data_IF_622997982353
#
_entry.id   IF_622997982353
#
_cell.length_a   1.000
_cell.length_b   1.000
_cell.length_c   1.000
_cell.angle_alpha   90.00
_cell.angle_beta   90.00
_cell.angle_gamma   90.00
#
_symmetry.space_group_name_H-M   'P 1'
#
loop_
_entity.id
_entity.type
_entity.pdbx_description
1 polymer ?
#
# COMPACT_ATOMS: atom_id res chain seq x y z
N UNK A 1 1.95 23.70 -10.36
CA UNK A 1 2.11 22.38 -11.08
C UNK A 1 0.98 21.90 -10.79
N UNK A 2 0.55 20.99 -11.23
CA UNK A 2 -0.97 20.43 -11.01
C UNK A 2 -0.79 19.64 -9.84
N UNK A 3 -1.01 18.91 -8.69
CA UNK A 3 -1.18 17.96 -7.95
C UNK A 3 -1.83 16.90 -8.34
N UNK A 4 -1.44 16.06 -9.52
CA UNK A 4 -2.52 15.21 -10.29
C UNK A 4 -2.86 14.20 -8.74
N UNK A 5 -4.16 14.43 -8.39
CA UNK A 5 -4.60 12.98 -7.28
C UNK A 5 -4.68 11.61 -8.26
N UNK A 6 -4.63 10.46 -8.15
CA UNK A 6 -5.45 9.22 -8.43
C UNK A 6 -5.72 8.78 -7.35
N UNK A 7 -6.65 7.17 -7.39
CA UNK A 7 -6.82 6.37 -6.84
C UNK A 7 -6.89 4.78 -7.10
N UNK A 8 -5.93 4.59 -5.83
CA UNK A 8 -6.21 3.13 -5.98
C UNK A 8 -7.02 2.41 -4.71
N UNK A 9 -6.86 1.23 -4.72
CA UNK A 9 -8.12 0.58 -4.05
C UNK A 9 -6.99 0.05 -2.38
N UNK A 10 -7.20 0.03 -1.62
CA UNK A 10 -6.63 -0.62 -0.39
C UNK A 10 -7.59 -1.47 0.21
N UNK A 11 -7.52 -3.01 0.44
CA UNK A 11 -8.54 -3.53 0.98
C UNK A 11 -10.09 -3.82 0.45
N UNK A 12 -10.11 -2.80 -0.92
CA UNK A 12 -11.17 -3.16 -1.41
C UNK A 12 -11.92 -1.76 -1.43
N UNK A 13 -11.23 -0.59 -0.54
CA UNK A 13 -11.67 0.58 -0.89
C UNK A 13 -10.51 1.61 -1.45
N UNK A 14 -11.42 2.71 -1.68
CA UNK A 14 -10.53 3.73 -2.62
C UNK A 14 -9.96 4.63 -1.94
N UNK A 15 -8.78 4.75 -2.43
CA UNK A 15 -7.92 6.03 -1.63
C UNK A 15 -6.79 6.78 -2.40
N UNK A 16 -6.94 7.62 -1.96
CA UNK A 16 -6.40 8.85 -2.90
C UNK A 16 -4.86 9.27 -2.51
N UNK A 17 -3.90 9.11 -3.63
CA UNK A 17 -2.97 9.09 -3.75
C UNK A 17 -2.30 10.69 -4.47
N UNK A 18 -1.70 11.09 -3.68
CA UNK A 18 -0.54 11.89 -4.71
C UNK A 18 0.50 11.00 -5.29
N UNK A 19 0.92 11.87 -6.45
CA UNK A 19 1.96 11.76 -7.83
C UNK A 19 3.01 11.17 -6.72
N UNK A 20 3.69 9.84 -6.94
CA UNK A 20 5.19 9.98 -6.49
C UNK A 20 5.01 9.39 -5.10
N UNK A 21 4.10 8.79 -4.14
CA UNK A 21 3.91 8.23 -3.44
C UNK A 21 4.33 6.56 -3.56
N UNK A 22 5.32 6.08 -3.04
CA UNK A 22 5.53 4.32 -2.94
C UNK A 22 4.80 3.83 -1.61
N UNK A 23 4.82 2.64 -1.96
CA UNK A 23 3.69 1.60 -1.09
C UNK A 23 4.23 2.06 0.42
N UNK A 24 5.47 2.30 0.63
CA UNK A 24 6.08 2.45 1.96
C UNK A 24 5.67 3.81 2.61
N UNK A 25 5.42 5.12 1.59
CA UNK A 25 4.99 6.06 2.08
C UNK A 25 3.18 6.10 2.24
N UNK A 26 2.12 4.88 1.44
CA UNK A 26 1.18 4.72 1.74
C UNK A 26 1.28 3.99 2.68
N UNK A 27 1.75 3.15 3.23
CA UNK A 27 1.87 2.29 4.43
C UNK A 27 1.94 3.12 5.79
N UNK A 28 3.31 4.29 5.59
CA UNK A 28 3.15 4.92 6.84
C UNK A 28 2.29 5.49 7.00
N UNK A 29 1.55 6.76 5.65
CA UNK A 29 0.47 7.38 6.41
C UNK A 29 -0.73 6.79 6.79
N UNK A 30 -0.64 5.17 6.58
CA UNK A 30 -2.00 4.85 7.29
C UNK A 30 -1.40 3.89 8.70
N UNK A 31 -0.30 3.93 9.06
CA UNK A 31 0.27 3.56 10.70
C UNK A 31 0.16 2.67 10.62
N UNK A 32 0.33 1.82 9.53
CA UNK A 32 0.32 0.36 9.26
C UNK A 32 1.70 -0.65 10.29
N UNK A 33 1.73 -1.39 11.28
CA UNK A 33 2.78 -2.01 11.39
C UNK A 33 3.15 -3.21 10.43
N UNK A 34 4.19 -2.98 10.12
CA UNK A 34 4.40 -4.08 9.08
C UNK A 34 5.30 -5.37 10.03
N UNK A 35 5.20 -5.29 11.17
CA UNK A 35 5.57 -6.30 12.17
C UNK A 35 4.85 -7.35 12.25
N UNK A 36 3.35 -7.43 11.96
CA UNK A 36 2.49 -8.09 12.38
C UNK A 36 1.50 -8.39 10.67
N UNK A 37 2.08 -7.71 9.24
CA UNK A 37 1.55 -7.45 8.13
C UNK A 37 1.99 -7.51 7.28
N UNK A 38 1.55 -8.20 6.10
CA UNK A 38 2.11 -8.74 4.68
C UNK A 38 1.14 -7.44 4.00
N UNK A 39 1.75 -7.42 2.75
CA UNK A 39 1.51 -6.48 1.67
C UNK A 39 1.58 -7.34 0.43
N UNK A 40 0.50 -7.29 0.25
CA UNK A 40 0.19 -7.96 -1.89
C UNK A 40 -0.11 -6.31 -2.55
N UNK A 41 0.50 -6.78 -3.51
CA UNK A 41 0.17 -5.18 -4.29
C UNK A 41 -0.13 -6.20 -6.25
N UNK A 42 -1.26 -5.59 -5.93
CA UNK A 42 -2.00 -6.37 -7.55
C UNK A 42 -1.30 -7.81 -7.58
N UNK A 43 -1.83 -8.46 -6.80
CA UNK A 43 -1.65 -9.77 -6.48
C UNK A 43 -0.60 -10.48 -6.11
N UNK A 44 0.91 -9.90 -5.90
CA UNK A 44 1.94 -10.07 -5.23
C UNK A 44 2.53 -10.13 -4.10
N UNK A 45 3.18 -11.00 -3.76
CA UNK A 45 3.17 -10.62 -1.96
C UNK A 45 4.90 -9.53 -2.11
N UNK A 46 4.88 -8.33 -1.49
CA UNK A 46 6.04 -7.37 -1.29
C UNK A 46 6.85 -8.11 -0.09
N UNK A 47 8.32 -8.16 -0.14
CA UNK A 47 9.11 -8.06 0.54
C UNK A 47 8.90 -7.01 1.26
N UNK A 48 9.22 -6.69 2.67
CA UNK A 48 9.07 -5.10 3.30
C UNK A 48 10.40 -4.33 2.71
N UNK A 49 11.67 -4.76 2.36
CA UNK A 49 13.25 -4.37 1.55
C UNK A 49 12.41 -3.80 0.28
N UNK A 50 11.41 -3.88 -0.34
CA UNK A 50 11.47 -3.44 -1.57
C UNK A 50 10.26 -2.58 -1.73
N UNK A 51 9.55 -2.35 -0.77
CA UNK A 51 8.18 -1.42 -0.21
C UNK A 51 8.40 0.22 -0.93
N UNK A 52 9.94 0.47 -0.59
CA UNK A 52 10.27 1.59 -0.90
C UNK A 52 10.57 2.30 -2.40
N UNK A 53 10.77 0.83 -3.08
CA UNK A 53 11.25 0.93 -4.23
C UNK A 53 9.77 1.27 -5.49
N UNK A 54 8.96 0.51 -5.26
CA UNK A 54 7.74 0.29 -5.52
C UNK A 54 6.68 1.77 -5.33
N UNK A 55 6.59 2.22 -6.85
CA UNK A 55 5.45 3.41 -6.51
C UNK A 55 4.08 3.05 -6.94
N UNK A 56 3.01 3.32 -6.46
CA UNK A 56 1.81 3.11 -6.93
C UNK A 56 1.20 4.18 -7.87
N UNK A 57 0.69 3.56 -8.61
CA UNK A 57 -0.16 4.54 -10.01
C UNK A 57 -1.98 4.53 -9.98
N UNK A 58 -2.36 4.83 -11.09
CA UNK A 58 -4.07 5.24 -10.99
C UNK A 58 -4.65 3.28 -10.81
N UNK A 59 -5.27 3.07 -10.30
CA UNK A 59 -6.45 1.64 -10.26
C UNK A 59 -5.52 0.26 -9.42
N UNK A 60 -4.12 0.95 -8.70
CA UNK A 60 -3.49 -0.29 -8.44
C UNK A 60 -4.05 -0.98 -7.08
N UNK A 61 -4.16 -1.95 -6.58
CA UNK A 61 -4.53 -2.25 -5.81
C UNK A 61 -3.71 -3.25 -4.77
N UNK A 62 -3.92 -2.85 -3.20
CA UNK A 62 -2.73 -2.91 -2.13
C UNK A 62 -4.01 -3.85 -1.20
N UNK A 63 -3.50 -5.00 -1.18
CA UNK A 63 -3.96 -5.78 0.73
C UNK A 63 -3.31 -5.83 1.45
N UNK A 64 -3.39 -5.74 2.59
CA UNK A 64 -2.41 -5.29 4.14
C UNK A 64 -3.61 -6.42 4.83
N UNK A 65 -2.51 -7.76 4.88
CA UNK A 65 -2.86 -9.02 5.74
C UNK A 65 -2.42 -8.82 6.75
N UNK A 66 -3.13 -8.56 8.02
CA UNK A 66 -2.68 -8.57 8.90
C UNK A 66 -2.53 -10.44 9.51
N UNK A 67 -1.26 -10.52 10.39
CA UNK A 67 -1.54 -11.73 11.29
C UNK A 67 -2.10 -11.90 12.68
N UNK A 68 -3.51 -12.44 12.60
CA UNK A 68 -3.56 -12.18 13.97
C UNK A 68 -3.56 -13.69 14.56
N UNK A 69 -3.40 -13.50 15.96
CA UNK A 69 -3.02 -14.76 16.60
C UNK A 69 -4.49 -15.43 16.87
N UNK A 70 -4.30 -16.59 16.59
CA UNK A 70 -5.95 -17.08 16.44
C UNK A 70 -5.74 -18.04 17.81
N UNK A 71 -6.47 -18.37 18.77
CA UNK A 71 -6.80 -19.58 19.72
C UNK A 71 -6.60 -20.78 19.04
#
# INVERSE_FOLDING_TARGET
MRNQYFTIQINGEPFHCMNQMSLNNVLSYLEIDLSFSLVEYNNEIIPDDKLQQIFVENNDKVEIITIVGGG
#
